data_IF_622468420766
#
_entry.id   IF_622468420766
#
_cell.length_a   1.000
_cell.length_b   1.000
_cell.length_c   1.000
_cell.angle_alpha   90.00
_cell.angle_beta   90.00
_cell.angle_gamma   90.00
#
_symmetry.space_group_name_H-M   'P 1'
#
loop_
_entity.id
_entity.type
_entity.pdbx_description
1 polymer ?
#
# COMPACT_ATOMS: atom_id res chain seq x y z
N UNK A 1 24.53 -34.77 21.02
CA UNK A 1 23.28 -34.51 20.64
C UNK A 1 23.35 -32.39 20.29
N UNK A 2 24.19 -32.31 19.20
CA UNK A 2 24.38 -30.76 18.33
C UNK A 2 23.35 -30.77 17.47
N UNK A 3 22.29 -30.08 17.83
CA UNK A 3 21.07 -29.40 17.36
C UNK A 3 21.78 -28.29 16.88
N UNK A 4 21.49 -27.80 15.91
CA UNK A 4 22.20 -26.34 15.35
C UNK A 4 21.74 -25.32 16.46
N UNK A 5 22.16 -24.01 16.66
CA UNK A 5 21.85 -22.77 17.69
C UNK A 5 21.72 -22.02 16.43
N UNK A 6 21.74 -21.81 15.36
CA UNK A 6 21.78 -20.89 14.39
C UNK A 6 20.52 -21.02 13.89
N UNK A 7 19.15 -21.98 14.11
CA UNK A 7 17.93 -21.64 13.74
C UNK A 7 17.15 -20.51 14.70
N UNK A 8 16.55 -19.37 13.80
CA UNK A 8 16.07 -18.94 14.62
C UNK A 8 14.77 -19.37 14.73
N UNK A 9 14.89 -18.75 16.43
CA UNK A 9 13.46 -19.73 17.17
C UNK A 9 12.26 -18.22 16.99
N UNK A 10 11.27 -18.88 16.80
CA UNK A 10 9.97 -17.84 16.76
C UNK A 10 9.00 -18.07 17.61
N UNK A 11 7.84 -17.53 17.91
CA UNK A 11 6.94 -17.28 18.83
C UNK A 11 6.49 -18.71 18.53
N UNK A 12 6.00 -19.08 17.79
CA UNK A 12 5.30 -20.83 17.48
C UNK A 12 6.30 -21.63 18.30
N UNK A 13 7.75 -21.54 17.84
CA UNK A 13 8.39 -22.66 18.43
C UNK A 13 8.71 -22.69 19.90
N UNK A 14 8.40 -21.57 20.52
CA UNK A 14 7.96 -20.98 22.23
C UNK A 14 6.83 -21.99 23.01
N UNK A 15 5.82 -21.68 22.18
CA UNK A 15 4.29 -22.15 22.22
C UNK A 15 4.57 -24.22 21.79
N UNK A 16 5.03 -24.42 21.04
CA UNK A 16 5.43 -25.86 20.68
C UNK A 16 6.33 -26.50 21.63
N UNK A 17 7.38 -25.75 22.25
CA UNK A 17 8.33 -26.31 23.50
C UNK A 17 7.65 -26.22 24.86
N UNK A 18 7.28 -25.52 24.91
CA UNK A 18 5.99 -24.84 26.18
C UNK A 18 4.89 -26.38 26.49
N UNK A 19 4.00 -26.61 25.28
CA UNK A 19 3.48 -27.39 25.52
C UNK A 19 3.94 -28.86 25.40
N UNK A 20 5.43 -29.45 24.78
CA UNK A 20 6.24 -30.06 25.27
C UNK A 20 6.80 -30.52 26.61
N UNK A 21 7.10 -29.33 26.92
CA UNK A 21 7.25 -29.11 28.54
C UNK A 21 6.57 -28.91 29.58
N UNK A 22 4.84 -29.05 29.33
CA UNK A 22 3.65 -29.32 30.22
C UNK A 22 3.40 -30.56 30.08
N UNK A 23 3.44 -31.67 28.77
CA UNK A 23 3.33 -32.63 29.14
C UNK A 23 4.19 -33.87 29.85
N UNK A 24 5.66 -33.35 30.37
CA UNK A 24 6.11 -33.66 30.63
C UNK A 24 6.18 -33.64 32.35
N UNK A 25 5.81 -32.20 32.65
CA UNK A 25 5.28 -31.96 34.02
C UNK A 25 3.95 -32.66 34.70
N UNK A 26 2.92 -32.68 33.56
CA UNK A 26 1.77 -33.94 33.72
C UNK A 26 2.27 -34.90 34.35
N UNK A 27 2.89 -35.75 33.40
CA UNK A 27 3.64 -36.92 34.27
C UNK A 27 4.74 -36.74 35.41
N UNK A 28 5.10 -36.01 35.52
CA UNK A 28 5.34 -35.54 36.75
C UNK A 28 4.92 -35.26 38.39
N UNK A 29 3.97 -34.58 37.73
CA UNK A 29 2.69 -34.69 39.33
C UNK A 29 1.90 -35.96 39.42
N UNK A 30 1.50 -36.51 38.06
CA UNK A 30 1.22 -37.79 38.56
C UNK A 30 2.22 -38.72 39.58
N UNK A 31 3.31 -38.48 39.31
CA UNK A 31 4.28 -39.26 40.05
C UNK A 31 4.78 -38.79 41.23
N UNK A 32 4.93 -37.42 41.60
CA UNK A 32 6.09 -36.83 42.64
C UNK A 32 4.26 -36.05 43.68
N UNK A 33 3.22 -35.54 42.83
CA UNK A 33 2.43 -34.62 43.36
C UNK A 33 2.32 -33.67 42.96
N UNK A 34 1.59 -32.72 43.05
CA UNK A 34 1.42 -31.50 42.26
C UNK A 34 2.29 -30.36 43.15
N UNK A 35 2.56 -30.54 44.45
CA UNK A 35 2.67 -29.37 45.71
C UNK A 35 4.09 -29.18 45.63
N UNK A 36 4.78 -30.51 45.19
CA UNK A 36 6.51 -30.48 44.97
C UNK A 36 7.11 -29.61 43.25
N UNK A 37 6.32 -29.57 42.39
CA UNK A 37 6.16 -29.68 41.21
C UNK A 37 5.57 -27.84 40.86
N UNK A 38 4.62 -27.27 41.44
CA UNK A 38 4.33 -25.76 41.54
C UNK A 38 5.23 -25.23 41.58
N UNK A 39 5.84 -25.00 42.43
CA UNK A 39 6.90 -23.98 42.03
C UNK A 39 8.44 -23.86 41.02
N UNK A 40 8.49 -24.73 41.06
CA UNK A 40 9.58 -25.19 39.53
C UNK A 40 8.39 -24.86 37.97
N UNK A 41 7.39 -25.17 38.50
CA UNK A 41 6.39 -25.21 37.14
C UNK A 41 6.45 -23.24 36.84
N UNK A 42 6.02 -22.60 37.87
CA UNK A 42 6.24 -21.23 37.99
C UNK A 42 7.48 -20.46 37.50
N UNK A 43 8.61 -21.08 38.08
CA UNK A 43 10.06 -20.52 37.15
C UNK A 43 10.04 -20.86 35.66
N UNK A 44 9.95 -22.10 35.21
CA UNK A 44 9.51 -22.21 33.83
C UNK A 44 8.50 -21.75 33.39
N UNK A 45 7.06 -21.26 33.93
CA UNK A 45 6.76 -20.41 33.18
C UNK A 45 6.89 -18.70 32.84
N UNK A 46 7.63 -18.20 34.00
CA UNK A 46 8.30 -17.21 33.77
C UNK A 46 9.61 -16.80 32.64
N UNK A 47 10.26 -18.34 32.76
CA UNK A 47 11.40 -18.51 31.45
C UNK A 47 10.96 -18.30 30.42
N UNK A 48 9.70 -19.05 30.12
CA UNK A 48 8.78 -19.11 28.90
C UNK A 48 8.85 -17.89 28.79
N UNK A 49 7.95 -16.94 29.57
CA UNK A 49 7.40 -15.83 28.92
C UNK A 49 8.53 -15.31 29.03
N UNK A 50 9.56 -15.05 29.06
CA UNK A 50 10.82 -13.89 28.80
C UNK A 50 11.63 -14.32 27.55
N UNK A 51 11.40 -15.71 27.24
CA UNK A 51 12.00 -16.32 26.36
C UNK A 51 11.01 -15.25 24.85
N UNK A 52 9.75 -15.88 25.10
CA UNK A 52 8.22 -14.94 24.27
C UNK A 52 9.19 -13.92 23.65
N UNK A 53 8.95 -12.97 24.89
CA UNK A 53 8.91 -11.38 24.95
C UNK A 53 10.52 -11.27 24.31
N UNK A 54 11.59 -12.13 24.29
CA UNK A 54 12.58 -11.94 23.74
C UNK A 54 12.84 -12.08 22.29
N UNK A 55 12.00 -13.35 21.68
CA UNK A 55 11.66 -13.78 20.41
C UNK A 55 11.11 -12.36 19.65
N UNK A 56 9.88 -11.73 20.16
CA UNK A 56 9.01 -10.84 19.64
C UNK A 56 10.18 -9.38 19.27
N UNK A 57 10.89 -9.17 20.08
CA UNK A 57 12.15 -7.99 20.52
C UNK A 57 12.77 -8.42 19.13
N UNK A 58 13.33 -9.81 19.30
CA UNK A 58 14.14 -9.89 17.75
C UNK A 58 13.50 -10.06 16.16
N UNK A 59 12.38 -10.33 16.42
CA UNK A 59 11.88 -10.34 15.18
C UNK A 59 11.48 -8.74 14.46
N UNK A 60 11.55 -8.33 15.74
CA UNK A 60 11.32 -7.27 15.41
C UNK A 60 12.37 -6.16 15.55
N UNK A 61 13.53 -5.99 15.68
CA UNK A 61 14.50 -5.66 15.64
C UNK A 61 15.19 -6.24 13.91
N UNK A 62 14.71 -7.37 13.85
CA UNK A 62 15.22 -8.02 12.15
C UNK A 62 14.61 -7.23 11.13
N UNK A 63 13.20 -7.19 11.66
CA UNK A 63 11.93 -6.23 10.68
C UNK A 63 12.74 -5.01 10.57
N UNK A 64 13.09 -4.11 11.76
CA UNK A 64 14.13 -2.76 11.09
C UNK A 64 15.00 -2.65 10.54
N UNK A 65 15.67 -3.86 10.78
CA UNK A 65 17.38 -4.19 10.32
C UNK A 65 17.06 -4.60 8.63
N UNK A 66 16.04 -5.22 8.42
CA UNK A 66 15.39 -5.10 6.88
C UNK A 66 14.75 -3.61 6.32
N UNK A 67 14.30 -2.85 6.69
CA UNK A 67 13.36 -1.85 6.47
C UNK A 67 15.20 -1.00 6.14
N UNK A 68 16.03 -1.14 7.24
CA UNK A 68 17.27 -0.52 7.09
C UNK A 68 18.19 -0.78 5.78
N UNK A 69 17.98 -1.71 5.93
CA UNK A 69 19.10 -2.32 5.03
C UNK A 69 18.44 -1.97 3.66
N UNK A 70 17.05 -2.36 3.07
CA UNK A 70 16.22 -1.70 1.92
C UNK A 70 16.29 -0.33 1.78
N UNK A 71 16.38 0.61 2.54
CA UNK A 71 17.18 1.90 2.48
C UNK A 71 18.03 2.16 2.13
N UNK A 72 19.10 1.24 2.82
CA UNK A 72 20.42 1.54 2.44
C UNK A 72 20.61 1.41 0.51
N UNK A 73 20.12 0.47 0.53
CA UNK A 73 20.07 -0.03 -1.02
C UNK A 73 19.58 0.89 -2.19
N UNK A 74 18.42 1.29 -1.20
CA UNK A 74 17.61 2.71 -2.41
C UNK A 74 18.38 3.51 -2.79
N UNK A 75 19.23 4.00 -1.13
CA UNK A 75 19.52 5.64 -1.25
C UNK A 75 21.69 5.25 -2.07
N UNK A 76 21.75 3.81 -1.93
CA UNK A 76 23.22 3.33 -2.97
C UNK A 76 22.59 3.38 -4.59
N UNK A 77 21.54 3.21 -4.74
CA UNK A 77 20.92 3.26 -5.77
C UNK A 77 21.00 4.50 -6.61
N UNK A 78 20.05 5.23 -5.47
CA UNK A 78 19.83 6.62 -6.07
C UNK A 78 21.16 7.33 -6.35
N UNK A 79 22.48 7.20 -5.13
CA UNK A 79 23.70 7.89 -5.39
C UNK A 79 24.25 7.74 -6.97
N UNK A 80 24.62 6.23 -7.30
CA UNK A 80 24.37 5.98 -8.55
C UNK A 80 24.02 6.44 -9.85
N UNK A 81 22.41 6.02 -9.49
CA UNK A 81 21.81 7.20 -11.08
C UNK A 81 22.40 8.61 -10.88
N UNK A 82 22.04 9.44 -9.57
CA UNK A 82 22.72 11.00 -9.80
C UNK A 82 24.40 11.15 -9.73
N UNK A 83 24.98 10.26 -9.75
CA UNK A 83 26.37 10.60 -10.27
C UNK A 83 26.43 9.94 -11.84
N UNK A 84 25.85 9.34 -12.74
CA UNK A 84 26.24 9.25 -13.91
C UNK A 84 25.29 9.84 -14.79
N UNK A 85 24.08 10.55 -13.65
CA UNK A 85 23.65 12.14 -14.49
C UNK A 85 24.52 12.93 -14.51
N UNK A 86 25.23 12.98 -13.02
CA UNK A 86 26.28 13.70 -13.30
C UNK A 86 27.78 13.98 -13.95
N UNK A 87 27.96 12.66 -14.66
CA UNK A 87 29.38 12.15 -15.63
C UNK A 87 28.47 12.57 -16.68
N UNK A 88 27.27 12.68 -17.19
CA UNK A 88 26.61 12.89 -18.41
C UNK A 88 26.50 14.02 -18.78
N UNK A 89 26.25 15.39 -17.70
CA UNK A 89 26.03 15.87 -18.38
C UNK A 89 27.56 16.73 -17.90
N UNK A 90 28.83 15.85 -17.50
CA UNK A 90 30.11 16.77 -17.63
C UNK A 90 30.64 16.74 -18.99
N UNK A 91 30.27 14.94 -19.50
CA UNK A 91 30.54 14.82 -20.81
C UNK A 91 30.08 15.35 -22.07
N UNK A 92 29.31 16.37 -21.39
CA UNK A 92 27.92 17.21 -22.58
C UNK A 92 28.55 18.46 -22.53
N UNK A 93 29.04 19.24 -21.54
CA UNK A 93 30.23 20.05 -21.28
C UNK A 93 31.48 20.19 -21.94
N UNK A 94 31.98 18.87 -21.47
CA UNK A 94 33.37 18.45 -22.51
C UNK A 94 32.66 18.61 -23.93
N UNK A 95 31.95 18.41 -24.65
CA UNK A 95 31.50 18.42 -25.94
C UNK A 95 31.27 20.10 -26.23
N UNK A 96 30.39 20.03 -25.37
CA UNK A 96 30.69 22.22 -25.64
C UNK A 96 31.42 22.69 -25.51
N UNK A 97 32.59 22.47 -25.26
CA UNK A 97 33.68 23.83 -24.51
C UNK A 97 34.33 22.95 -25.90
N UNK A 98 34.85 21.65 -26.45
CA UNK A 98 35.53 21.47 -27.33
C UNK A 98 34.76 21.97 -28.48
N UNK A 99 33.73 22.05 -29.25
CA UNK A 99 33.11 22.79 -30.09
C UNK A 99 33.19 24.32 -29.93
N UNK A 100 33.07 24.64 -28.49
CA UNK A 100 33.65 26.01 -28.74
C UNK A 100 34.96 26.80 -28.86
N UNK A 101 35.87 25.43 -28.61
CA UNK A 101 37.18 25.55 -28.93
C UNK A 101 37.55 25.52 -30.72
N UNK A 102 36.96 24.43 -31.33
CA UNK A 102 37.27 24.28 -32.46
C UNK A 102 36.67 25.38 -32.93
N UNK A 103 34.96 26.13 -32.95
CA UNK A 103 34.69 27.15 -33.82
C UNK A 103 35.44 28.68 -33.25
N UNK A 104 35.76 28.99 -31.87
CA UNK A 104 36.54 29.98 -31.82
C UNK A 104 38.32 29.89 -33.00
N UNK A 105 38.67 28.52 -32.78
CA UNK A 105 40.12 28.47 -33.80
C UNK A 105 39.80 28.45 -35.33
N UNK A 106 38.38 28.42 -35.69
CA UNK A 106 37.79 28.05 -37.30
C UNK A 106 37.64 29.91 -37.44
N UNK A 107 36.88 30.94 -36.13
CA UNK A 107 37.00 32.69 -36.05
C UNK A 107 38.24 32.63 -36.51
N UNK A 108 39.13 32.87 -35.41
CA UNK A 108 40.57 32.98 -35.91
C UNK A 108 41.27 32.99 -36.85
N UNK A 109 41.48 31.12 -37.83
CA UNK A 109 41.88 31.53 -38.43
C UNK A 109 41.18 32.15 -39.38
N UNK A 110 40.31 32.66 -39.83
CA UNK A 110 39.72 33.44 -40.51
C UNK A 110 39.94 34.69 -41.11
N UNK A 111 39.92 35.34 -39.39
CA UNK A 111 40.54 36.82 -39.20
C UNK A 111 41.75 36.57 -39.70
N UNK A 112 42.49 35.98 -39.27
CA UNK A 112 43.92 35.92 -39.62
C UNK A 112 43.78 35.96 -41.48
N UNK A 113 43.32 34.75 -42.60
CA UNK A 113 43.09 35.01 -43.27
C UNK A 113 42.50 36.52 -43.92
N UNK A 114 41.49 36.97 -43.71
CA UNK A 114 41.37 38.20 -44.03
C UNK A 114 42.00 39.05 -43.81
N UNK A 115 42.51 38.96 -42.59
CA UNK A 115 44.39 40.47 -42.24
C UNK A 115 44.74 39.87 -43.27
N UNK A 116 45.79 38.73 -43.63
CA UNK A 116 46.81 38.58 -44.79
C UNK A 116 46.14 39.70 -46.12
N UNK A 117 44.62 39.11 -46.55
CA UNK A 117 44.81 39.19 -47.78
C UNK A 117 44.25 40.65 -47.59
N UNK A 118 43.76 41.49 -46.59
CA UNK A 118 43.61 42.91 -46.54
C UNK A 118 44.88 43.80 -46.57
N UNK A 119 46.16 43.45 -45.88
CA UNK A 119 47.32 43.76 -46.12
C UNK A 119 47.87 43.42 -47.41
N UNK A 120 47.71 42.10 -48.38
CA UNK A 120 47.84 42.02 -49.71
C UNK A 120 47.85 43.12 -50.32
N UNK A 121 46.03 43.29 -50.42
CA UNK A 121 45.61 44.57 -51.49
C UNK A 121 45.57 45.65 -50.88
N UNK A 122 45.90 46.25 -49.60
CA UNK A 122 46.63 47.40 -49.41
C UNK A 122 47.80 47.28 -49.72
N UNK A 123 48.62 46.43 -50.13
CA UNK A 123 50.19 46.45 -50.37
C UNK A 123 50.02 46.64 -52.83
N UNK A 124 49.08 46.26 -52.60
CA UNK A 124 48.91 46.12 -54.13
C UNK A 124 48.20 47.93 -54.64
N UNK A 125 47.21 48.25 -54.13
CA UNK A 125 47.31 49.43 -53.86
C UNK A 125 48.11 50.42 -53.95
N UNK A 126 48.74 50.38 -52.90
CA UNK A 126 49.70 51.39 -52.71
C UNK A 126 51.36 50.98 -53.97
N UNK A 127 51.12 49.96 -54.40
CA UNK A 127 52.22 49.55 -55.80
C UNK A 127 51.53 50.60 -57.18
N UNK A 128 49.82 50.15 -57.44
CA UNK A 128 49.34 50.73 -58.16
C UNK A 128 49.51 52.17 -57.74
N UNK A 129 49.33 52.80 -56.98
CA UNK A 129 49.41 54.08 -56.78
C UNK A 129 50.45 54.71 -57.22
N UNK A 130 51.89 54.00 -56.98
CA UNK A 130 52.97 54.75 -57.61
C UNK A 130 53.61 53.98 -59.52
N UNK A 131 52.34 53.34 -59.73
CA UNK A 131 52.18 53.58 -61.08
C UNK A 131 51.63 54.51 -62.16
N UNK A 132 52.26 55.01 -62.96
CA UNK A 132 51.16 55.32 -64.04
C UNK A 132 50.98 54.80 -64.99
N UNK A 133 49.57 54.54 -65.57
CA UNK A 133 49.71 53.15 -66.77
C UNK A 133 50.42 53.65 -68.19
N UNK A 134 51.86 53.40 -68.46
CA UNK A 134 52.78 53.31 -69.03
C UNK A 134 51.95 51.45 -70.26
N UNK A 135 51.51 52.36 -71.11
CA UNK A 135 51.37 50.99 -71.94
C UNK A 135 52.44 50.16 -72.14
N UNK A 136 51.42 48.87 -72.02
CA UNK A 136 51.94 47.50 -72.22
C UNK A 136 51.37 46.60 -73.66
N UNK A 137 51.93 46.93 -74.65
CA UNK A 137 51.66 46.62 -76.28
C UNK A 137 52.98 45.39 -75.94
N UNK A 138 52.82 44.33 -75.71
CA UNK A 138 54.26 43.09 -75.96
C UNK A 138 53.43 41.79 -76.59
N UNK A 139 54.09 42.08 -77.59
CA UNK A 139 54.40 40.50 -78.17
C UNK A 139 54.89 39.54 -77.46
N UNK A 140 54.24 38.48 -76.81
CA UNK A 140 54.73 37.66 -75.88
C UNK A 140 56.49 37.07 -76.20
N UNK A 141 57.15 37.10 -75.69
CA UNK A 141 58.33 36.18 -75.71
C UNK A 141 59.00 34.82 -75.80
N UNK A 142 59.76 34.65 -76.33
CA UNK A 142 59.09 33.05 -76.20
C UNK A 142 59.32 32.54 -75.12
N UNK A 143 60.13 33.33 -74.19
CA UNK A 143 60.08 32.54 -72.70
C UNK A 143 58.76 33.13 -71.78
N UNK A 144 57.99 34.20 -72.35
CA UNK A 144 56.59 34.32 -71.99
C UNK A 144 55.42 33.14 -72.12
N UNK A 145 55.84 32.77 -73.34
CA UNK A 145 55.11 31.80 -73.55
C UNK A 145 55.43 30.43 -73.38
N UNK A 146 56.27 30.38 -72.76
CA UNK A 146 56.71 28.91 -71.93
C UNK A 146 55.71 29.14 -70.43
N UNK A 147 55.65 30.18 -69.58
CA UNK A 147 55.31 30.77 -68.66
C UNK A 147 53.90 30.09 -68.75
N UNK A 148 53.03 30.67 -69.40
CA UNK A 148 51.65 30.64 -70.04
C UNK A 148 51.37 29.17 -69.71
N UNK A 149 52.32 28.25 -70.89
CA UNK A 149 51.75 27.21 -71.11
C UNK A 149 52.20 25.94 -69.54
N UNK A 150 52.79 26.47 -68.89
CA UNK A 150 53.34 25.63 -67.73
C UNK A 150 51.84 26.72 -66.76
N UNK A 151 51.53 27.36 -66.71
CA UNK A 151 50.05 27.94 -66.02
C UNK A 151 49.07 27.23 -66.68
N UNK A 152 48.79 27.22 -68.01
CA UNK A 152 47.99 26.13 -68.31
C UNK A 152 47.54 24.81 -68.03
N UNK A 153 48.77 24.25 -68.11
CA UNK A 153 48.98 22.92 -67.50
C UNK A 153 48.33 23.07 -65.81
N UNK A 154 49.32 23.61 -65.32
CA UNK A 154 48.60 23.76 -63.41
C UNK A 154 47.09 24.03 -63.63
N UNK A 155 46.39 24.82 -64.24
CA UNK A 155 45.14 25.06 -64.03
C UNK A 155 44.35 23.83 -64.68
N UNK A 156 44.48 23.19 -66.04
CA UNK A 156 43.92 22.24 -66.26
C UNK A 156 44.38 20.71 -65.36
N UNK A 157 45.62 20.28 -64.25
CA UNK A 157 45.67 19.62 -63.39
C UNK A 157 44.62 20.14 -62.34
N UNK A 158 44.97 21.43 -61.64
CA UNK A 158 43.57 21.88 -60.23
C UNK A 158 42.40 22.10 -61.09
N UNK A 159 42.06 21.97 -62.29
CA UNK A 159 40.52 21.81 -62.69
C UNK A 159 40.10 19.95 -62.61
N UNK A 160 41.37 19.33 -62.88
CA UNK A 160 40.72 17.80 -62.71
C UNK A 160 40.84 17.28 -61.25
N UNK A 161 41.80 17.90 -59.96
CA UNK A 161 41.89 17.89 -59.15
C UNK A 161 40.37 18.36 -58.74
N UNK A 162 39.74 19.45 -58.70
CA UNK A 162 38.73 19.54 -58.53
C UNK A 162 37.53 19.12 -58.78
N UNK A 163 37.45 18.11 -59.74
CA UNK A 163 36.29 17.53 -60.27
C UNK A 163 36.43 16.24 -59.58
N UNK A 164 37.57 15.94 -59.17
CA UNK A 164 38.41 14.49 -58.36
C UNK A 164 37.43 14.66 -56.72
N UNK A 165 37.51 16.14 -56.02
CA UNK A 165 37.30 16.84 -54.91
C UNK A 165 35.62 16.30 -54.80
N UNK A 166 35.08 16.99 -56.23
CA UNK A 166 33.57 17.17 -56.23
C UNK A 166 32.72 15.59 -55.99
N UNK A 167 33.26 14.94 -56.81
CA UNK A 167 32.61 13.67 -56.90
C UNK A 167 33.08 12.78 -54.98
N UNK A 168 34.05 13.15 -54.69
CA UNK A 168 35.08 12.70 -53.60
C UNK A 168 33.56 13.08 -52.35
N UNK A 169 33.06 14.39 -52.74
CA UNK A 169 32.39 15.33 -51.89
C UNK A 169 30.57 14.43 -51.63
N UNK A 170 30.34 14.21 -53.44
CA UNK A 170 29.42 13.77 -53.76
C UNK A 170 28.80 12.59 -52.87
N UNK A 171 30.04 11.73 -53.11
CA UNK A 171 30.13 10.11 -52.25
C UNK A 171 29.87 10.25 -51.14
N UNK A 172 30.52 11.48 -50.10
CA UNK A 172 30.74 11.42 -48.78
C UNK A 172 29.13 12.33 -48.71
N UNK A 173 28.70 13.07 -49.57
CA UNK A 173 27.36 13.69 -48.95
C UNK A 173 26.29 12.43 -49.03
N UNK A 174 26.36 11.32 -49.83
CA UNK A 174 25.53 10.11 -50.06
C UNK A 174 25.47 9.31 -48.94
N UNK A 175 26.99 9.13 -48.58
CA UNK A 175 26.87 8.44 -47.11
C UNK A 175 26.35 8.64 -45.87
N UNK A 176 26.13 10.14 -45.43
CA UNK A 176 25.77 11.13 -45.04
C UNK A 176 24.08 11.26 -44.83
N UNK A 177 23.85 10.97 -46.08
CA UNK A 177 22.19 11.30 -45.94
C UNK A 177 21.80 9.77 -45.90
N UNK A 178 22.39 8.72 -45.62
CA UNK A 178 22.08 7.06 -45.67
C UNK A 178 22.31 6.93 -44.10
N UNK A 179 23.55 7.47 -43.64
CA UNK A 179 23.36 7.12 -42.14
C UNK A 179 22.00 8.37 -41.47
N UNK A 180 22.14 9.41 -41.96
CA UNK A 180 20.90 10.30 -41.74
C UNK A 180 19.40 9.41 -41.12
N UNK A 181 18.96 8.63 -42.92
CA UNK A 181 17.97 7.83 -42.47
C UNK A 181 17.95 6.82 -41.91
N UNK A 182 19.04 5.99 -41.56
CA UNK A 182 19.41 4.98 -40.16
C UNK A 182 19.16 5.65 -38.75
N UNK A 183 19.59 6.80 -38.51
CA UNK A 183 19.55 7.32 -37.60
C UNK A 183 18.07 7.76 -37.15
N UNK A 184 17.39 8.13 -38.55
CA UNK A 184 15.99 8.82 -38.15
C UNK A 184 15.22 7.67 -38.09
N UNK A 185 15.12 6.43 -38.74
CA UNK A 185 14.71 4.83 -38.38
C UNK A 185 15.01 4.43 -36.71
N UNK A 186 16.31 4.35 -36.22
CA UNK A 186 16.42 4.07 -35.29
C UNK A 186 15.59 5.43 -34.02
N UNK A 187 15.44 6.21 -34.27
CA UNK A 187 15.37 7.44 -33.26
C UNK A 187 13.63 6.99 -33.40
N UNK A 188 12.64 6.88 -34.53
CA UNK A 188 11.52 5.69 -34.70
C UNK A 188 11.14 5.01 -33.72
N UNK A 189 12.32 3.69 -33.94
CA UNK A 189 12.36 1.88 -32.80
C UNK A 189 12.44 3.01 -31.47
N UNK A 190 13.29 3.60 -30.89
CA UNK A 190 13.59 4.37 -29.74
C UNK A 190 12.69 4.53 -29.22
N UNK A 191 11.64 5.51 -29.89
CA UNK A 191 10.43 6.47 -29.51
C UNK A 191 9.44 5.44 -29.03
N UNK A 192 9.01 4.29 -30.23
CA UNK A 192 8.11 3.29 -29.55
C UNK A 192 8.42 2.24 -28.95
N UNK A 193 10.18 1.63 -28.47
CA UNK A 193 10.04 0.65 -27.71
C UNK A 193 9.61 2.04 -26.01
N UNK A 194 10.52 2.96 -25.86
CA UNK A 194 10.12 4.17 -24.52
C UNK A 194 8.68 4.06 -24.72
N UNK A 195 7.87 4.03 -25.61
CA UNK A 195 6.13 3.99 -25.62
C UNK A 195 5.77 3.08 -24.84
N UNK A 196 6.40 1.95 -24.95
CA UNK A 196 6.00 0.38 -24.90
C UNK A 196 6.27 -0.43 -23.82
N UNK A 197 7.22 1.11 -23.04
CA UNK A 197 8.01 0.57 -22.20
C UNK A 197 7.35 1.40 -21.14
N UNK A 198 7.14 2.68 -21.23
CA UNK A 198 5.87 2.92 -20.05
C UNK A 198 4.80 2.56 -19.65
N UNK A 199 4.06 1.84 -20.83
CA UNK A 199 2.93 1.31 -21.09
C UNK A 199 3.11 -0.09 -20.10
N UNK A 200 4.13 -0.67 -20.27
CA UNK A 200 3.95 -1.95 -18.68
C UNK A 200 4.56 -1.56 -17.87
N UNK A 201 5.13 -0.83 -17.68
CA UNK A 201 5.51 -0.02 -15.99
C UNK A 201 3.63 0.62 -15.84
N UNK A 202 3.22 0.98 -16.49
CA UNK A 202 1.66 1.48 -15.60
C UNK A 202 0.74 -0.25 -15.60
N UNK A 203 1.11 -0.99 -16.86
CA UNK A 203 0.43 -2.17 -16.18
C UNK A 203 0.81 -2.91 -14.60
N UNK A 204 2.19 -2.78 -15.14
CA UNK A 204 2.36 -3.39 -13.52
C UNK A 204 2.16 -2.59 -12.37
N UNK A 205 2.14 -1.23 -12.14
CA UNK A 205 2.14 -0.55 -11.36
C UNK A 205 0.23 -1.19 -10.99
N UNK A 206 -0.35 -1.58 -12.22
CA UNK A 206 -1.90 -1.65 -11.93
C UNK A 206 -2.09 -3.14 -11.48
N UNK A 207 -1.19 -3.89 -11.53
CA UNK A 207 -1.15 -5.10 -11.16
C UNK A 207 -0.71 -5.42 -9.26
N UNK A 208 0.40 -4.37 -9.53
CA UNK A 208 0.45 -4.31 -8.35
C UNK A 208 -0.14 -4.00 -7.22
N UNK A 209 -1.21 -2.49 -7.05
CA UNK A 209 -2.67 -2.60 -6.69
C UNK A 209 -3.18 -3.45 -6.44
N UNK A 210 -3.97 -4.36 -7.47
CA UNK A 210 -4.89 -5.40 -7.68
C UNK A 210 -4.09 -6.51 -6.57
N UNK A 211 -2.89 -6.57 -6.36
CA UNK A 211 -1.97 -7.65 -5.77
C UNK A 211 -2.62 -7.59 -4.27
N UNK A 212 -2.21 -5.63 -3.99
CA UNK A 212 -1.90 -5.32 -2.38
C UNK A 212 -3.43 -5.45 -2.28
N UNK A 213 -4.55 -4.90 -3.02
CA UNK A 213 -5.95 -5.03 -2.19
C UNK A 213 -6.38 -6.43 -2.25
N UNK A 214 -5.85 -7.73 -2.91
CA UNK A 214 -6.44 -8.95 -3.10
C UNK A 214 -5.70 -9.51 -1.56
N UNK A 215 -4.40 -8.58 -1.06
CA UNK A 215 -3.95 -9.35 -0.01
C UNK A 215 -4.39 -8.60 1.35
N UNK A 216 -4.85 -7.42 1.25
CA UNK A 216 -5.79 -6.94 2.02
C UNK A 216 -6.92 -7.44 2.53
N UNK A 217 -7.77 -8.46 1.32
CA UNK A 217 -8.66 -8.79 1.73
C UNK A 217 -8.63 -10.28 2.45
N UNK A 218 -7.04 -10.99 1.67
CA UNK A 218 -7.06 -12.19 2.85
C UNK A 218 -6.59 -11.84 3.90
N UNK A 219 -6.20 -11.29 4.18
CA UNK A 219 -5.88 -10.56 5.46
C UNK A 219 -6.81 -10.28 6.39
N UNK A 220 -7.78 -9.32 6.06
CA UNK A 220 -9.43 -9.28 6.61
C UNK A 220 -10.16 -10.95 6.23
N UNK A 221 -10.27 -11.33 5.70
CA UNK A 221 -10.70 -12.69 5.92
C UNK A 221 -10.74 -13.37 6.94
N UNK A 222 -8.65 -13.61 7.04
CA UNK A 222 -8.13 -14.33 8.17
C UNK A 222 -8.73 -14.03 9.53
N UNK A 223 -8.70 -12.67 9.56
CA UNK A 223 -9.12 -12.15 10.97
C UNK A 223 -10.56 -12.52 11.08
N UNK A 224 -11.04 -12.13 10.50
CA UNK A 224 -12.59 -12.79 10.41
C UNK A 224 -12.35 -14.18 10.90
N UNK A 225 -12.01 -15.38 10.43
CA UNK A 225 -12.28 -16.73 10.72
C UNK A 225 -11.72 -16.59 12.33
N UNK A 226 -10.51 -15.64 12.38
CA UNK A 226 -10.35 -15.97 13.74
C UNK A 226 -10.94 -15.64 14.62
N UNK A 227 -11.80 -14.33 14.54
CA UNK A 227 -12.62 -13.68 15.56
C UNK A 227 -14.12 -14.74 15.25
N UNK A 228 -14.64 -15.35 14.28
CA UNK A 228 -15.24 -16.42 14.44
C UNK A 228 -14.89 -17.48 15.29
N UNK A 229 -13.59 -18.10 15.15
CA UNK A 229 -13.37 -18.97 15.88
C UNK A 229 -13.01 -18.97 17.13
N UNK A 230 -12.62 -17.71 17.63
CA UNK A 230 -12.82 -17.68 18.99
C UNK A 230 -14.52 -17.09 19.81
N UNK A 231 -15.00 -16.43 19.08
CA UNK A 231 -16.65 -16.77 19.23
C UNK A 231 -17.25 -18.05 19.49
N UNK A 232 -17.13 -18.86 18.43
CA UNK A 232 -17.10 -20.49 18.60
C UNK A 232 -17.01 -21.03 19.94
N UNK A 233 -15.25 -21.02 20.17
CA UNK A 233 -14.88 -21.27 21.20
C UNK A 233 -15.10 -20.91 22.70
N UNK A 234 -15.73 -19.49 22.72
CA UNK A 234 -16.89 -18.88 23.55
C UNK A 234 -18.04 -19.63 23.85
N UNK A 235 -18.78 -19.83 22.60
CA UNK A 235 -19.87 -20.84 22.63
C UNK A 235 -19.67 -22.18 23.45
N UNK A 236 -18.87 -22.52 22.63
CA UNK A 236 -18.91 -24.18 23.00
C UNK A 236 -18.52 -24.55 24.87
N UNK A 237 -17.48 -23.39 24.84
CA UNK A 237 -17.23 -23.44 26.39
C UNK A 237 -18.33 -23.08 27.44
N UNK A 238 -19.75 -22.00 27.00
CA UNK A 238 -20.96 -21.62 27.59
C UNK A 238 -21.94 -23.09 27.19
N UNK A 239 -21.90 -23.75 26.55
CA UNK A 239 -22.31 -24.87 26.74
C UNK A 239 -22.23 -25.89 27.37
N UNK A 240 -21.03 -25.91 27.23
CA UNK A 240 -19.83 -26.89 28.39
C UNK A 240 -20.91 -26.73 29.82
N UNK A 241 -20.58 -25.66 30.16
CA UNK A 241 -20.63 -25.10 31.20
C UNK A 241 -22.48 -25.43 31.94
N UNK A 242 -23.24 -24.64 30.96
CA UNK A 242 -24.65 -24.78 30.57
C UNK A 242 -25.03 -26.65 31.29
N UNK A 243 -24.01 -27.49 30.11
CA UNK A 243 -24.48 -28.66 30.33
C UNK A 243 -24.19 -29.43 31.81
N UNK A 244 -23.00 -29.41 32.58
CA UNK A 244 -22.26 -29.13 33.79
C UNK A 244 -23.43 -28.51 34.85
N UNK A 245 -23.80 -27.58 34.41
CA UNK A 245 -24.84 -27.19 35.71
C UNK A 245 -26.62 -27.77 35.63
N UNK A 246 -26.60 -28.29 34.04
CA UNK A 246 -28.07 -29.18 34.04
C UNK A 246 -27.78 -30.28 34.81
N UNK A 247 -26.55 -31.19 34.58
CA UNK A 247 -26.12 -32.31 35.34
C UNK A 247 -26.06 -32.28 37.11
N UNK A 248 -25.40 -31.51 37.30
CA UNK A 248 -25.35 -30.83 39.45
C UNK A 248 -27.19 -30.66 39.62
N UNK A 249 -28.05 -30.10 38.45
CA UNK A 249 -29.53 -30.05 39.05
C UNK A 249 -30.34 -31.36 38.79
N UNK A 250 -30.03 -32.30 37.94
CA UNK A 250 -30.03 -33.63 37.91
C UNK A 250 -30.11 -34.21 39.68
N UNK A 251 -28.96 -34.20 40.47
CA UNK A 251 -28.64 -34.38 41.49
C UNK A 251 -29.61 -33.22 42.82
N UNK A 252 -30.11 -32.72 41.92
CA UNK A 252 -30.98 -31.52 43.47
C UNK A 252 -32.28 -32.18 43.51
N UNK A 253 -32.93 -32.21 41.97
CA UNK A 253 -34.54 -32.56 41.80
C UNK A 253 -34.94 -33.91 42.55
N UNK A 254 -34.11 -34.66 43.08
CA UNK A 254 -34.51 -36.05 43.41
C UNK A 254 -35.36 -35.88 44.78
N UNK A 255 -35.93 -34.98 45.18
CA UNK A 255 -36.21 -34.70 46.48
C UNK A 255 -37.48 -33.81 46.15
N UNK A 256 -38.08 -33.33 44.95
CA UNK A 256 -38.98 -31.72 44.63
C UNK A 256 -39.44 -32.06 43.56
N UNK A 257 -39.47 -33.43 42.44
CA UNK A 257 -39.98 -33.63 41.56
C UNK A 257 -40.94 -34.54 41.70
N UNK A 258 -42.35 -35.01 42.05
CA UNK A 258 -43.21 -36.32 42.62
C UNK A 258 -43.31 -36.63 41.04
N UNK A 259 -42.63 -36.62 40.12
CA UNK A 259 -42.45 -37.46 39.11
C UNK A 259 -41.22 -38.38 38.52
N UNK A 260 -41.10 -39.45 39.04
CA UNK A 260 -39.69 -40.51 38.57
C UNK A 260 -39.97 -40.30 37.30
N UNK A 261 -38.60 -40.18 36.69
CA UNK A 261 -38.07 -39.81 35.41
C UNK A 261 -37.81 -41.58 34.60
N UNK A 262 -38.34 -42.33 35.51
CA UNK A 262 -38.39 -44.20 34.86
C UNK A 262 -40.00 -44.14 34.71
N UNK A 263 -40.85 -43.50 35.16
CA UNK A 263 -42.23 -43.54 35.13
C UNK A 263 -43.14 -44.03 33.55
N UNK A 264 -43.48 -45.59 33.29
CA UNK A 264 -44.01 -45.63 32.07
C UNK A 264 -44.93 -45.14 31.71
N UNK A 265 -45.55 -44.29 32.32
CA UNK A 265 -46.97 -44.23 32.36
C UNK A 265 -46.97 -42.40 31.68
N UNK A 266 -45.89 -41.65 32.22
CA UNK A 266 -45.31 -40.22 32.28
C UNK A 266 -46.05 -39.65 30.76
N UNK A 267 -46.88 -38.68 30.35
CA UNK A 267 -47.26 -38.52 29.28
C UNK A 267 -45.82 -37.61 28.56
N UNK A 268 -45.54 -38.51 27.54
CA UNK A 268 -44.47 -38.10 26.74
C UNK A 268 -44.83 -37.47 25.02
N UNK A 269 -45.22 -35.82 25.00
CA UNK A 269 -45.39 -35.21 23.94
C UNK A 269 -44.15 -34.93 22.88
N UNK A 270 -44.39 -35.14 22.12
CA UNK A 270 -43.34 -34.63 20.80
C UNK A 270 -43.30 -32.85 20.73
N UNK A 271 -42.36 -32.25 20.14
CA UNK A 271 -42.27 -30.75 20.33
C UNK A 271 -43.55 -30.26 19.17
N UNK A 272 -44.16 -31.15 18.55
CA UNK A 272 -44.92 -30.64 17.56
C UNK A 272 -46.39 -30.96 18.35
N UNK A 273 -46.39 -32.02 18.92
CA UNK A 273 -47.88 -32.11 19.68
C UNK A 273 -48.10 -31.28 21.08
N UNK A 274 -47.11 -30.59 21.23
CA UNK A 274 -47.19 -30.32 22.42
C UNK A 274 -47.16 -28.39 21.91
N UNK A 275 -46.77 -28.28 20.86
CA UNK A 275 -47.26 -26.85 20.02
C UNK A 275 -48.37 -26.85 19.77
N UNK A 276 -49.13 -27.91 19.07
CA UNK A 276 -50.25 -28.34 19.04
C UNK A 276 -51.45 -28.20 20.12
N UNK A 277 -51.19 -28.64 21.14
CA UNK A 277 -51.84 -29.07 22.58
C UNK A 277 -52.22 -27.05 22.76
N UNK A 278 -50.48 -26.68 22.71
CA UNK A 278 -50.70 -24.70 22.93
C UNK A 278 -51.47 -24.42 21.92
N UNK A 279 -51.84 -24.55 20.96
CA UNK A 279 -52.33 -23.96 19.66
C UNK A 279 -54.12 -24.20 20.02
N UNK A 280 -54.47 -25.72 20.26
CA UNK A 280 -55.80 -25.86 20.61
C UNK A 280 -56.00 -25.32 22.10
N UNK A 281 -55.30 -24.94 22.90
CA UNK A 281 -55.75 -24.42 23.82
C UNK A 281 -55.65 -22.82 24.26
N UNK A 282 -54.54 -22.39 22.98
CA UNK A 282 -55.18 -21.10 22.79
C UNK A 282 -56.31 -20.41 22.06
N UNK A 283 -56.31 -21.40 21.26
CA UNK A 283 -57.88 -20.97 20.80
C UNK A 283 -59.17 -21.40 21.33
N UNK A 284 -59.14 -22.49 22.49
CA UNK A 284 -60.74 -22.77 23.11
C UNK A 284 -60.41 -21.71 23.99
N UNK A 285 -58.84 -21.51 24.59
CA UNK A 285 -59.17 -20.06 25.79
C UNK A 285 -60.35 -18.41 24.79
N UNK A 286 -59.02 -18.28 23.43
CA UNK A 286 -60.26 -17.41 22.69
C UNK A 286 -61.91 -17.65 22.82
N UNK A 287 -62.38 -18.89 22.79
CA UNK A 287 -63.75 -19.43 22.06
C UNK A 287 -64.26 -19.22 23.29
N UNK A 288 -63.36 -19.46 24.84
CA UNK A 288 -64.37 -19.73 26.06
C UNK A 288 -64.23 -17.83 26.39
N UNK A 289 -63.52 -17.09 25.93
CA UNK A 289 -63.75 -15.75 26.16
C UNK A 289 -64.51 -15.19 25.92
N UNK A 290 -64.69 -15.49 23.93
CA UNK A 290 -66.49 -14.85 23.65
C UNK A 290 -67.59 -15.51 23.88
N UNK A 291 -67.28 -17.25 24.74
CA UNK A 291 -68.66 -17.18 25.05
C UNK A 291 -68.77 -16.33 26.75
N UNK A 292 -68.13 -16.36 27.67
CA UNK A 292 -68.01 -15.62 28.69
C UNK A 292 -68.69 -14.13 28.20
N UNK A 293 -67.96 -13.78 27.51
CA UNK A 293 -68.83 -12.13 27.08
C UNK A 293 -70.06 -12.59 26.45
N UNK A 294 -70.34 -13.18 25.53
CA UNK A 294 -72.41 -13.64 25.45
C UNK A 294 -72.61 -13.73 26.25
N UNK A 295 -72.06 -15.22 27.58
CA UNK A 295 -72.89 -15.27 28.55
C UNK A 295 -73.14 -14.09 29.31
N UNK A 296 -72.11 -13.02 29.56
CA UNK A 296 -72.27 -11.93 30.67
C UNK A 296 -73.29 -11.09 29.83
N UNK A 297 -74.01 -11.30 28.21
CA UNK A 297 -75.10 -10.57 27.97
C UNK A 297 -76.18 -10.87 28.00
N UNK A 298 -76.33 -12.48 28.50
CA UNK A 298 -77.18 -13.09 28.87
C UNK A 298 -77.59 -13.12 30.27
N UNK A 299 -76.63 -12.85 31.08
CA UNK A 299 -76.90 -12.69 32.31
C UNK A 299 -77.99 -11.80 32.73
N UNK A 300 -79.08 -12.19 33.33
CA UNK A 300 -80.33 -10.84 33.90
C UNK A 300 -79.73 -10.21 34.82
N UNK A 301 -79.65 -8.54 34.54
CA UNK A 301 -79.06 -7.88 35.31
C UNK A 301 -80.27 -7.58 36.67
N UNK A 302 -79.91 -8.87 37.68
CA UNK A 302 -80.65 -8.29 38.71
C UNK A 302 -80.07 -7.37 39.55
N UNK A 303 -80.53 -6.29 39.38
CA UNK A 303 -80.30 -5.04 40.39
C UNK A 303 -80.62 -5.77 42.28
N UNK A 304 -79.60 -6.06 42.62
CA UNK A 304 -79.47 -5.95 44.19
C UNK A 304 -78.23 -5.40 44.39
N UNK A 305 -78.01 -4.17 45.16
CA UNK A 305 -77.38 -3.45 45.94
C UNK A 305 -76.85 -4.33 46.38
N UNK A 306 -75.17 -4.37 47.21
CA UNK A 306 -74.05 -4.22 48.13
C UNK A 306 -72.88 -4.72 47.66
N UNK A 307 -71.93 -3.16 47.26
CA UNK A 307 -70.74 -2.98 48.69
C UNK A 307 -69.33 -3.82 47.45
N UNK A 308 -68.59 -2.90 47.30
CA UNK A 308 -67.24 -2.79 47.04
C UNK A 308 -66.75 -4.39 45.89
N UNK A 309 -65.78 -3.55 44.75
CA UNK A 309 -65.00 -3.52 44.60
C UNK A 309 -64.20 -2.34 43.67
N UNK A 310 -63.59 -1.38 43.99
CA UNK A 310 -62.44 -0.77 43.15
C UNK A 310 -62.10 -0.97 41.73
N UNK A 311 -62.47 0.19 40.77
CA UNK A 311 -61.23 0.43 39.89
C UNK A 311 -61.75 1.95 38.69
N UNK A 312 -61.54 2.56 39.18
CA UNK A 312 -62.36 3.92 38.31
C UNK A 312 -61.66 3.48 36.44
N UNK A 313 -61.65 2.96 35.54
CA UNK A 313 -61.43 3.03 34.33
C UNK A 313 -62.78 4.73 33.98
N UNK A 314 -61.28 5.68 33.08
CA UNK A 314 -62.11 6.72 32.86
C UNK A 314 -61.19 6.79 31.13
N UNK A 315 -62.58 6.04 30.05
CA UNK A 315 -62.21 6.61 28.90
C UNK A 315 -62.69 8.11 28.41
N UNK A 316 -62.13 9.01 27.89
CA UNK A 316 -62.60 10.01 27.39
C UNK A 316 -61.59 10.13 26.14
N UNK A 317 -62.62 10.28 25.23
CA UNK A 317 -62.13 10.55 23.75
C UNK A 317 -61.26 11.60 23.38
N UNK A 318 -59.69 10.85 22.89
CA UNK A 318 -59.03 11.91 22.36
C UNK A 318 -59.16 10.96 20.59
N UNK A 319 -58.94 11.98 19.83
CA UNK A 319 -58.73 12.27 18.32
C UNK A 319 -57.24 11.87 18.25
N UNK A 320 -56.69 11.13 17.42
CA UNK A 320 -55.78 10.70 16.95
C UNK A 320 -54.77 11.59 16.21
N UNK A 321 -54.41 12.33 17.27
CA UNK A 321 -53.33 13.57 16.82
C UNK A 321 -52.23 13.01 15.94
N UNK A 322 -51.37 13.09 14.87
CA UNK A 322 -50.16 12.86 14.68
C UNK A 322 -49.14 13.57 16.01
N UNK A 323 -48.50 11.93 16.39
CA UNK A 323 -47.67 12.18 17.61
C UNK A 323 -46.52 12.27 16.80
N UNK A 324 -45.72 13.57 16.69
CA UNK A 324 -44.53 14.09 16.37
C UNK A 324 -43.73 13.62 17.99
N UNK A 325 -42.76 12.47 17.77
CA UNK A 325 -42.22 12.15 18.80
C UNK A 325 -40.86 13.07 18.65
N UNK A 326 -40.13 13.12 20.20
CA UNK A 326 -39.61 14.27 20.33
C UNK A 326 -38.37 14.27 19.30
N UNK A 327 -38.23 15.42 18.92
CA UNK A 327 -37.15 15.52 17.56
C UNK A 327 -35.81 14.91 17.49
N UNK A 328 -34.82 14.42 17.21
CA UNK A 328 -33.87 14.31 17.63
C UNK A 328 -33.20 15.35 17.60
N UNK A 329 -32.68 15.55 18.88
CA UNK A 329 -31.56 16.32 19.10
C UNK A 329 -30.18 15.93 18.36
N UNK A 330 -30.07 16.77 17.21
CA UNK A 330 -28.69 16.54 16.55
C UNK A 330 -27.58 16.54 18.17
N UNK A 331 -26.53 15.31 17.54
CA UNK A 331 -25.38 15.32 18.21
C UNK A 331 -24.26 16.56 17.87
N UNK A 332 -24.16 17.07 19.47
CA UNK A 332 -23.67 18.67 19.34
C UNK A 332 -22.17 19.07 18.91
N UNK A 333 -21.70 17.57 18.28
CA UNK A 333 -20.75 17.88 16.92
C UNK A 333 -20.81 18.11 15.37
N UNK A 334 -22.30 18.20 15.35
CA UNK A 334 -22.80 18.93 13.66
C UNK A 334 -22.82 20.36 14.23
N UNK A 335 -22.90 20.87 15.26
CA UNK A 335 -23.36 22.52 15.15
C UNK A 335 -22.65 23.20 15.30
N UNK A 336 -21.28 22.65 16.06
CA UNK A 336 -19.88 22.83 16.42
C UNK A 336 -18.80 22.30 15.69
N UNK A 337 -17.81 22.11 14.58
CA UNK A 337 -16.97 21.57 14.83
C UNK A 337 -15.60 21.85 15.12
N UNK A 338 -16.14 20.97 16.70
CA UNK A 338 -14.31 21.14 17.00
C UNK A 338 -13.43 21.40 16.07
N UNK A 339 -12.60 22.05 16.20
CA UNK A 339 -11.22 22.03 15.73
C UNK A 339 -10.42 21.38 16.51
N UNK A 340 -10.25 19.94 15.92
CA UNK A 340 -8.94 19.07 16.44
C UNK A 340 -8.17 19.91 17.01
N UNK A 341 -8.34 19.55 18.73
CA UNK A 341 -6.86 19.89 19.49
C UNK A 341 -5.98 19.04 19.39
N UNK A 342 -4.89 19.88 18.47
CA UNK A 342 -3.67 19.11 18.48
C UNK A 342 -2.87 18.83 19.63
N UNK A 343 -2.31 17.35 19.48
CA UNK A 343 -2.08 16.40 20.59
C UNK A 343 -0.96 17.00 21.88
N UNK A 344 -0.31 17.93 21.19
CA UNK A 344 0.79 18.48 22.64
C UNK A 344 -0.04 19.11 23.78
N UNK A 345 -1.66 19.42 24.19
CA UNK A 345 -2.28 19.87 24.58
C UNK A 345 -2.80 19.02 26.04
N UNK A 346 -2.55 17.39 25.45
CA UNK A 346 -3.23 16.17 26.53
C UNK A 346 -1.52 15.68 26.86
N UNK A 347 -0.24 16.46 26.68
CA UNK A 347 1.07 15.94 27.23
C UNK A 347 1.29 17.04 28.40
N UNK A 348 1.15 17.89 28.81
CA UNK A 348 1.18 18.99 29.36
C UNK A 348 0.68 18.92 30.80
N UNK A 349 -1.33 18.43 30.92
CA UNK A 349 -1.99 18.41 32.06
C UNK A 349 -1.18 17.42 33.15
N UNK A 350 -0.42 16.48 31.69
CA UNK A 350 0.20 14.94 32.78
C UNK A 350 1.14 15.81 33.30
N UNK A 351 2.04 16.97 33.10
CA UNK A 351 2.99 16.88 34.04
C UNK A 351 2.53 18.42 34.77
N UNK A 352 1.48 18.71 34.99
CA UNK A 352 0.96 19.48 36.16
C UNK A 352 0.85 18.35 37.26
N UNK A 353 0.66 17.40 37.69
CA UNK A 353 0.47 16.54 38.54
C UNK A 353 1.68 16.24 39.49
N UNK A 354 2.47 16.20 39.30
CA UNK A 354 4.13 15.96 40.01
C UNK A 354 4.59 17.06 40.49
N UNK A 355 4.17 18.40 41.09
CA UNK A 355 4.79 18.97 42.47
C UNK A 355 3.66 19.11 43.37
N UNK A 356 3.79 18.20 44.73
CA UNK A 356 3.14 18.65 45.84
C UNK A 356 4.54 19.85 46.53
N UNK A 357 4.72 20.57 46.57
CA UNK A 357 5.29 21.50 47.97
C UNK A 357 4.95 21.37 49.04
N UNK A 358 5.26 21.05 49.38
CA UNK A 358 5.52 21.30 51.15
C UNK A 358 4.48 21.22 52.01
#
# INVERSE_FOLDING_TARGET
MDKHVDSQIFVGDVYDLAAEIGKEFEKLIDVCGADTIRELMTKVIVTLEYLESSTVVVDRLQSELFDIKAKVQQLEYEKLERAEFRSKLDLELEIIEENWRKETSHLNSLVVKLQEENKRLSAIISEKDKHVPSDCKTFLSDEELVVVQKLKELTEQHRGQLILKDKELLEKSNELEKMQLELDRLSKVNKELSHRNRYLQKQLYTLVEEKSDLQANIQNQQKECVDLQAQLSIAVKENMDLSSVEDQKKLDLQGKLIISLDDPNRPRFTLDELRHILFERNDLKAKISDLEDELSLHKPKNLTSSTSCSTISTGAEEEDLPVQGPINKEPEDKLYPEKKKLGIRRFLSHLRILHPEN
#
